data_IF_776189913021
#
_entry.id   IF_776189913021
#
_cell.length_a   1.000
_cell.length_b   1.000
_cell.length_c   1.000
_cell.angle_alpha   90.00
_cell.angle_beta   90.00
_cell.angle_gamma   90.00
#
_symmetry.space_group_name_H-M   'P 1'
#
loop_
_entity.id
_entity.type
_entity.pdbx_description
1 polymer ?
#
# COMPACT_ATOMS: atom_id res chain seq x y z
N UNK A 1 16.65 28.05 9.72
CA UNK A 1 16.52 27.27 10.61
C UNK A 1 15.34 26.46 9.29
N UNK A 2 15.86 25.50 8.51
CA UNK A 2 15.28 24.74 7.66
C UNK A 2 15.69 23.08 7.76
N UNK A 3 14.33 22.43 8.51
CA UNK A 3 14.36 21.27 8.38
C UNK A 3 13.41 20.39 9.08
N UNK A 4 11.96 20.70 9.12
CA UNK A 4 10.99 19.60 9.75
C UNK A 4 10.64 19.11 8.28
N UNK A 5 11.17 18.29 7.83
CA UNK A 5 11.08 17.35 6.60
C UNK A 5 11.55 16.52 6.08
N UNK A 6 12.91 15.99 6.71
CA UNK A 6 13.78 14.53 6.62
C UNK A 6 13.77 13.88 7.38
N UNK A 7 12.63 13.11 8.08
CA UNK A 7 12.42 12.32 8.32
C UNK A 7 11.59 11.70 6.86
N UNK A 8 12.13 11.31 5.79
CA UNK A 8 11.93 10.26 4.84
C UNK A 8 11.30 9.13 5.61
N UNK A 9 10.60 8.90 5.61
CA UNK A 9 9.94 7.17 5.94
C UNK A 9 10.24 6.60 4.79
N UNK A 10 11.88 5.84 4.83
CA UNK A 10 11.75 5.11 4.15
C UNK A 10 11.32 4.60 2.87
N UNK A 11 11.55 4.85 1.98
CA UNK A 11 10.62 4.72 0.12
C UNK A 11 9.26 3.18 0.54
N UNK A 12 8.31 3.31 1.11
CA UNK A 12 7.60 2.70 1.33
C UNK A 12 6.39 2.78 0.41
N UNK A 13 6.58 1.88 -0.54
CA UNK A 13 5.33 1.91 -1.76
C UNK A 13 4.53 0.91 -1.47
N UNK A 14 2.97 1.31 -1.50
CA UNK A 14 2.02 0.11 -1.89
C UNK A 14 1.71 -0.18 -3.02
N UNK A 15 0.97 -0.99 -3.61
CA UNK A 15 0.78 -1.29 -4.93
C UNK A 15 0.00 -2.31 -4.70
N UNK A 16 -1.57 -1.84 -4.96
CA UNK A 16 -2.98 -3.01 -4.97
C UNK A 16 -3.38 -3.58 -6.39
N UNK A 17 -2.68 -4.74 -6.35
CA UNK A 17 -3.29 -5.10 -7.74
C UNK A 17 -4.37 -6.39 -7.60
N UNK A 18 -5.73 -6.49 -8.86
CA UNK A 18 -7.05 -7.08 -8.85
C UNK A 18 -6.27 -8.34 -9.71
N UNK A 19 -6.93 -9.24 -9.46
CA UNK A 19 -6.71 -10.91 -9.44
C UNK A 19 -7.58 -11.37 -9.84
N UNK A 20 -8.79 -11.35 -11.37
CA UNK A 20 -9.66 -11.88 -11.11
C UNK A 20 -10.74 -10.93 -9.47
N UNK A 21 -11.52 -12.05 -8.93
CA UNK A 21 -11.93 -11.68 -7.63
C UNK A 21 -11.16 -11.51 -6.57
N UNK A 22 -9.67 -11.70 -6.67
CA UNK A 22 -8.44 -11.63 -5.25
C UNK A 22 -8.22 -10.03 -5.70
N UNK A 23 -8.12 -9.77 -4.59
CA UNK A 23 -7.19 -8.33 -4.41
C UNK A 23 -6.02 -8.50 -3.63
N UNK A 24 -4.90 -8.85 -4.32
CA UNK A 24 -3.36 -8.48 -3.48
C UNK A 24 -3.11 -7.24 -3.31
N UNK A 25 -2.76 -6.97 -1.77
CA UNK A 25 -2.14 -5.55 -1.46
C UNK A 25 -0.52 -5.85 -1.18
N UNK A 26 0.03 -5.30 -2.16
CA UNK A 26 1.32 -5.38 -2.01
C UNK A 26 1.99 -4.26 -1.50
N UNK A 27 2.59 -4.25 -0.12
CA UNK A 27 3.38 -3.38 0.62
C UNK A 27 5.24 -3.80 0.46
N UNK A 28 6.09 -2.80 -0.15
CA UNK A 28 7.63 -2.77 -0.12
C UNK A 28 7.83 -2.08 1.00
N UNK A 29 8.37 -3.00 1.77
CA UNK A 29 9.05 -2.47 3.11
C UNK A 29 10.85 -2.41 2.89
N UNK A 30 11.87 -2.25 3.84
CA UNK A 30 13.34 -2.26 3.18
C UNK A 30 13.75 -3.54 2.63
N UNK A 31 13.81 -4.51 3.18
CA UNK A 31 13.88 -5.67 2.19
C UNK A 31 12.95 -6.78 1.60
N UNK A 32 11.79 -6.57 2.28
CA UNK A 32 10.67 -7.48 2.20
C UNK A 32 9.68 -7.03 0.99
N UNK A 33 9.14 -7.84 -0.23
CA UNK A 33 7.44 -7.13 -0.12
C UNK A 33 6.34 -8.19 0.39
N UNK A 34 5.99 -7.64 1.76
CA UNK A 34 4.67 -8.16 1.96
C UNK A 34 3.37 -8.37 1.39
N UNK A 35 2.44 -9.45 1.07
CA UNK A 35 1.81 -9.54 -0.05
C UNK A 35 -0.07 -10.18 0.82
N UNK A 36 -0.87 -9.54 1.35
CA UNK A 36 -1.89 -9.63 1.99
C UNK A 36 -2.94 -9.99 0.63
N UNK A 37 -3.60 -11.46 0.66
CA UNK A 37 -4.60 -11.45 -0.11
C UNK A 37 -5.80 -11.66 0.09
N UNK A 38 -6.69 -10.71 -0.48
CA UNK A 38 -8.10 -10.98 -0.40
C UNK A 38 -9.02 -11.09 -0.98
N UNK A 39 -10.21 -12.01 -0.42
CA UNK A 39 -11.32 -12.68 -1.88
C UNK A 39 -12.14 -11.91 -1.50
N UNK A 40 -12.44 -10.94 -0.69
CA UNK A 40 -13.80 -10.25 0.07
C UNK A 40 -13.47 -8.66 -0.98
N UNK A 41 -14.63 -8.42 -2.24
CA UNK A 41 -14.61 -7.10 -2.44
C UNK A 41 -14.69 -5.97 -1.68
N UNK A 42 -16.00 -6.47 -0.49
CA UNK A 42 -16.28 -5.32 0.17
C UNK A 42 -15.19 -5.00 1.20
N UNK A 43 -14.26 -5.83 1.50
CA UNK A 43 -13.13 -5.91 2.71
C UNK A 43 -11.87 -5.22 1.76
N UNK A 44 -11.82 -5.80 0.58
CA UNK A 44 -10.92 -4.56 0.06
C UNK A 44 -10.97 -3.24 -0.30
N UNK A 45 -11.99 -3.00 -0.87
CA UNK A 45 -12.28 -1.46 -0.69
C UNK A 45 -12.69 -0.69 0.72
N UNK A 46 -12.67 -1.40 1.54
CA UNK A 46 -12.76 -1.12 2.78
C UNK A 46 -11.08 -0.64 3.34
N UNK A 47 -10.05 -1.68 2.90
CA UNK A 47 -8.86 -1.67 3.30
C UNK A 47 -7.66 -1.14 2.46
N UNK A 48 -8.90 0.02 1.08
CA UNK A 48 -8.07 0.58 -0.28
C UNK A 48 -8.12 2.16 0.55
N UNK A 49 -9.40 2.18 1.41
CA UNK A 49 -9.65 3.48 1.91
C UNK A 49 -8.92 3.65 3.18
N UNK A 50 -8.39 2.37 4.44
CA UNK A 50 -7.68 2.57 5.35
C UNK A 50 -6.10 3.14 5.18
N UNK A 51 -5.46 3.07 3.90
CA UNK A 51 -4.25 3.43 3.40
C UNK A 51 -4.39 4.41 3.65
N UNK A 52 -3.13 5.26 4.49
CA UNK A 52 -2.99 6.35 4.03
C UNK A 52 -2.60 7.33 3.00
N UNK A 53 -2.69 8.03 2.47
CA UNK A 53 -3.05 9.07 0.66
C UNK A 53 -1.72 9.57 0.88
N UNK A 54 -0.84 9.95 1.72
CA UNK A 54 0.63 10.03 1.74
C UNK A 54 1.70 9.38 0.96
N UNK A 55 0.78 7.65 0.93
CA UNK A 55 1.51 6.65 0.53
C UNK A 55 1.53 6.50 -0.84
N UNK A 56 2.54 6.35 -1.72
CA UNK A 56 2.13 6.65 -2.95
C UNK A 56 1.42 5.25 -3.24
N UNK A 57 0.24 5.04 -3.59
CA UNK A 57 0.12 3.78 -4.19
C UNK A 57 -0.46 3.37 -5.91
N UNK A 58 0.29 2.32 -5.99
CA UNK A 58 0.19 2.74 -7.77
C UNK A 58 -0.76 1.23 -7.63
N UNK A 59 -1.99 1.22 -8.80
CA UNK A 59 -2.85 0.47 -9.44
C UNK A 59 -2.39 -0.18 -10.65
N UNK A 60 -2.48 -1.49 -10.15
CA UNK A 60 -1.49 -2.58 -11.66
C UNK A 60 -2.58 -3.50 -11.80
#
# INVERSE_FOLDING_TARGET
>A
MANMLTVQFVHLAARVKKNGDKYKFKVRCSRYLYTLVVNDKQKAKKLRQSLPPALSVQEI
#
